data_IF_650552594299
#
_entry.id   IF_650552594299
#
_cell.length_a   1.000
_cell.length_b   1.000
_cell.length_c   1.000
_cell.angle_alpha   90.00
_cell.angle_beta   90.00
_cell.angle_gamma   90.00
#
_symmetry.space_group_name_H-M   'P 1'
#
loop_
_entity.id
_entity.type
_entity.pdbx_description
1 polymer ?
#
# COMPACT_ATOMS: atom_id res chain seq x y z
N UNK A 1 16.54 8.83 7.06
CA UNK A 1 15.39 8.91 8.65
C UNK A 1 14.56 9.28 7.87
N UNK A 2 13.42 8.98 7.86
CA UNK A 2 11.96 9.57 7.90
C UNK A 2 11.76 10.70 8.88
N UNK A 3 10.46 11.13 9.02
CA UNK A 3 10.29 12.53 10.05
C UNK A 3 10.20 12.07 11.62
N UNK A 4 9.69 10.14 11.74
CA UNK A 4 10.14 9.85 12.73
C UNK A 4 11.69 9.58 13.71
N UNK A 5 12.48 9.93 12.40
CA UNK A 5 14.08 9.31 12.50
C UNK A 5 14.09 7.81 12.27
N UNK A 6 13.18 7.24 11.91
CA UNK A 6 13.52 5.83 11.09
C UNK A 6 14.15 5.62 10.12
N UNK A 7 15.16 4.25 9.96
CA UNK A 7 15.98 4.03 8.76
C UNK A 7 14.76 3.37 7.83
N UNK A 8 13.96 4.03 7.56
CA UNK A 8 13.33 3.29 5.89
C UNK A 8 14.43 2.56 4.89
N UNK A 9 15.36 2.95 4.74
CA UNK A 9 16.69 2.64 3.76
C UNK A 9 17.95 2.15 4.71
N UNK A 10 17.44 1.59 5.31
CA UNK A 10 19.25 0.67 6.44
C UNK A 10 20.32 0.31 5.50
N UNK A 11 21.29 0.54 5.45
CA UNK A 11 22.63 0.04 4.64
C UNK A 11 23.88 -0.20 5.88
N UNK A 12 24.65 -1.01 5.34
CA UNK A 12 25.86 -1.43 6.35
C UNK A 12 25.22 -1.85 7.54
N UNK A 13 25.88 -1.59 8.83
CA UNK A 13 25.38 -2.07 9.61
C UNK A 13 23.99 -1.17 10.52
N UNK A 14 23.23 -1.05 9.91
CA UNK A 14 22.42 -0.08 10.58
C UNK A 14 21.47 -0.70 12.18
N UNK A 15 21.30 -0.31 13.05
CA UNK A 15 20.82 -1.02 14.42
C UNK A 15 19.73 0.15 14.65
N UNK A 16 18.43 0.18 14.82
CA UNK A 16 17.78 0.91 15.01
C UNK A 16 16.64 -0.28 16.39
N UNK A 17 16.71 0.99 18.17
CA UNK A 17 16.30 0.62 18.34
C UNK A 17 14.77 1.24 18.98
N UNK A 18 14.04 0.68 18.89
CA UNK A 18 12.41 1.34 19.31
C UNK A 18 12.13 1.10 21.04
N UNK A 19 12.61 1.90 21.64
CA UNK A 19 12.40 1.69 22.93
C UNK A 19 10.63 1.52 23.29
N UNK A 20 9.77 1.47 24.27
CA UNK A 20 8.72 0.68 24.67
C UNK A 20 8.15 1.84 24.38
N UNK A 21 7.70 3.42 25.09
CA UNK A 21 7.14 4.21 25.09
C UNK A 21 7.18 5.06 23.81
N UNK A 22 8.00 5.00 22.78
CA UNK A 22 7.80 5.70 21.21
C UNK A 22 7.24 4.70 20.18
N UNK A 23 5.95 5.80 19.78
CA UNK A 23 5.96 5.31 19.11
C UNK A 23 6.10 5.58 17.76
N UNK A 24 6.36 4.43 16.81
CA UNK A 24 6.96 4.37 15.41
C UNK A 24 6.55 3.79 14.50
N UNK A 25 5.98 4.15 13.85
CA UNK A 25 4.63 3.99 12.69
C UNK A 25 4.76 2.70 11.53
N UNK A 26 6.05 3.38 10.89
CA UNK A 26 6.91 2.66 10.36
C UNK A 26 7.76 1.34 10.57
N UNK A 27 7.57 1.08 11.91
CA UNK A 27 8.71 -0.02 12.71
C UNK A 27 8.13 -1.10 12.04
N UNK A 28 8.84 -2.42 11.17
CA UNK A 28 8.83 -3.32 9.99
C UNK A 28 8.55 -3.28 8.99
N UNK A 29 8.79 -2.05 8.30
CA UNK A 29 8.61 -1.44 7.05
C UNK A 29 9.56 -1.15 6.39
N UNK A 30 10.23 -0.85 5.19
CA UNK A 30 11.32 -0.61 4.33
C UNK A 30 11.31 -0.26 2.93
N UNK A 31 12.03 0.86 2.57
CA UNK A 31 11.60 1.25 1.51
C UNK A 31 11.77 0.49 0.76
N UNK A 32 12.31 -0.97 0.31
CA UNK A 32 12.70 -1.90 -0.79
C UNK A 32 11.94 -2.74 -0.88
N UNK A 33 12.38 -3.75 -1.53
CA UNK A 33 11.87 -5.29 -1.50
C UNK A 33 12.46 -6.13 -0.93
N UNK A 34 11.57 -6.64 -0.45
CA UNK A 34 12.66 -7.99 0.68
C UNK A 34 12.16 -9.46 0.58
N UNK A 35 12.77 -10.39 0.96
CA UNK A 35 12.02 -11.45 1.25
C UNK A 35 11.80 -11.88 2.51
N UNK A 36 10.66 -12.54 2.87
CA UNK A 36 10.71 -12.52 4.16
C UNK A 36 10.74 -14.41 4.16
N UNK A 37 11.67 -14.54 5.17
CA UNK A 37 11.77 -16.43 5.62
C UNK A 37 10.42 -16.92 6.51
N UNK A 38 9.31 -16.44 6.27
CA UNK A 38 8.14 -16.44 7.11
C UNK A 38 7.30 -17.60 5.94
N UNK A 39 6.45 -18.43 6.70
CA UNK A 39 6.10 -19.50 5.21
C UNK A 39 4.80 -18.93 4.35
N UNK A 40 4.75 -19.01 2.99
CA UNK A 40 4.16 -18.82 1.95
C UNK A 40 2.44 -18.22 2.26
N UNK A 41 2.23 -17.10 1.51
CA UNK A 41 0.51 -16.68 1.55
C UNK A 41 1.03 -16.93 0.01
N UNK A 42 -0.40 -17.72 -0.21
CA UNK A 42 -0.83 -18.07 -1.98
C UNK A 42 -1.52 -16.49 -2.31
N UNK A 43 -1.02 -16.08 -3.39
CA UNK A 43 -1.74 -15.08 -4.15
C UNK A 43 -0.63 -14.56 -5.49
N UNK A 44 -1.10 -14.80 -6.11
CA UNK A 44 -0.72 -14.19 -7.89
C UNK A 44 1.05 -13.86 -7.64
N UNK A 45 1.87 -14.61 -8.17
CA UNK A 45 3.13 -14.37 -8.41
C UNK A 45 3.29 -13.32 -8.00
N UNK A 46 4.31 -13.14 -7.09
CA UNK A 46 4.97 -11.93 -6.87
C UNK A 46 6.42 -11.72 -7.47
N UNK A 47 7.23 -11.09 -7.94
CA UNK A 47 8.30 -10.81 -8.41
C UNK A 47 9.51 -11.70 -7.48
N UNK A 48 9.36 -11.37 -6.00
CA UNK A 48 10.05 -12.04 -4.22
C UNK A 48 9.26 -13.39 -3.93
N UNK A 49 8.68 -13.96 -5.12
CA UNK A 49 8.46 -15.22 -4.62
C UNK A 49 9.49 -16.28 -5.37
N UNK A 50 9.98 -17.14 -4.71
CA UNK A 50 10.90 -18.09 -5.70
C UNK A 50 10.53 -18.59 -6.90
N UNK A 51 11.52 -18.21 -7.86
CA UNK A 51 11.72 -18.58 -9.39
C UNK A 51 10.85 -17.48 -9.91
N UNK A 52 9.66 -15.94 -9.22
CA UNK A 52 9.13 -15.41 -9.95
C UNK A 52 10.14 -14.11 -10.81
N UNK A 53 11.37 -13.81 -10.20
CA UNK A 53 11.75 -12.63 -11.07
C UNK A 53 12.64 -14.05 -12.46
N UNK A 54 12.94 -14.94 -12.26
CA UNK A 54 12.89 -15.85 -13.73
C UNK A 54 12.13 -15.98 -14.46
N UNK A 55 11.03 -16.07 -13.72
CA UNK A 55 10.05 -15.87 -14.93
C UNK A 55 9.39 -14.79 -15.63
N UNK A 56 9.37 -13.67 -14.71
CA UNK A 56 9.38 -12.93 -15.04
C UNK A 56 10.08 -12.24 -16.24
N UNK A 57 11.46 -12.09 -16.09
CA UNK A 57 12.13 -11.99 -17.19
C UNK A 57 12.33 -13.46 -18.95
N UNK A 58 11.76 -14.18 -17.81
CA UNK A 58 11.61 -15.08 -19.36
C UNK A 58 10.31 -14.49 -19.89
N UNK A 59 9.65 -14.27 -19.54
CA UNK A 59 8.42 -13.47 -20.33
C UNK A 59 8.94 -12.33 -21.77
N UNK A 60 10.17 -11.86 -21.40
CA UNK A 60 10.77 -10.70 -22.28
C UNK A 60 10.05 -9.53 -21.98
N UNK A 61 9.70 -8.69 -20.80
CA UNK A 61 8.76 -7.77 -20.49
C UNK A 61 9.45 -6.22 -20.79
N UNK A 62 8.79 -6.12 -21.82
CA UNK A 62 8.47 -4.51 -22.11
C UNK A 62 8.61 -3.97 -21.27
N UNK A 63 9.37 -2.29 -21.28
CA UNK A 63 9.24 -1.41 -20.28
C UNK A 63 8.66 -0.46 -19.64
N UNK A 64 7.45 -0.65 -19.11
CA UNK A 64 6.58 0.47 -18.60
C UNK A 64 6.82 1.80 -19.73
N UNK A 65 7.82 2.11 -19.11
CA UNK A 65 8.71 3.40 -19.97
C UNK A 65 7.47 3.91 -21.64
N UNK A 66 7.03 4.99 -21.28
CA UNK A 66 6.45 5.61 -22.56
C UNK A 66 5.31 4.57 -23.01
N UNK A 67 4.42 3.99 -22.20
CA UNK A 67 3.30 2.89 -22.73
C UNK A 67 3.52 1.88 -23.02
N UNK A 68 4.75 1.53 -22.57
CA UNK A 68 5.46 0.27 -23.84
C UNK A 68 5.71 0.14 -25.02
N UNK A 69 6.25 1.67 -25.41
CA UNK A 69 6.62 2.01 -26.34
C UNK A 69 8.30 2.26 -25.93
N UNK A 70 8.86 2.03 -24.84
CA UNK A 70 10.32 2.38 -24.85
C UNK A 70 10.91 1.12 -25.50
N UNK A 71 12.28 1.40 -25.76
CA UNK A 71 13.06 -0.01 -26.44
C UNK A 71 13.76 -0.66 -25.79
N UNK A 72 13.77 0.19 -24.42
CA UNK A 72 14.56 -0.48 -23.03
C UNK A 72 14.04 -1.91 -22.73
N UNK A 73 15.17 -2.28 -22.75
CA UNK A 73 15.12 -4.10 -21.92
C UNK A 73 14.71 -3.48 -20.22
N UNK A 74 14.66 -4.76 -20.00
CA UNK A 74 13.95 -4.78 -18.41
C UNK A 74 14.86 -5.47 -17.69
N UNK A 75 16.04 -5.43 -16.74
CA UNK A 75 16.94 -5.74 -16.15
C UNK A 75 16.55 -6.25 -14.79
N UNK A 76 17.18 -7.03 -13.44
CA UNK A 76 16.92 -7.35 -12.77
C UNK A 76 18.52 -7.43 -12.04
N UNK A 77 18.56 -6.09 -11.20
CA UNK A 77 20.18 -5.90 -10.51
C UNK A 77 19.79 -6.53 -9.41
N UNK A 78 20.60 -8.17 -8.76
CA UNK A 78 20.19 -8.80 -7.78
C UNK A 78 20.57 -7.70 -6.07
N UNK A 79 19.83 -7.81 -5.41
CA UNK A 79 21.35 -7.36 -3.92
C UNK A 79 21.45 -8.81 -3.52
N UNK A 80 22.90 -8.59 -3.20
CA UNK A 80 23.65 -9.33 -2.24
C UNK A 80 24.12 -9.22 -1.18
N UNK A 81 24.57 -10.17 -0.37
CA UNK A 81 24.94 -10.07 0.84
C UNK A 81 24.09 -9.22 2.17
N UNK A 82 23.17 -8.56 1.39
CA UNK A 82 21.87 -8.05 2.58
C UNK A 82 21.40 -8.54 3.42
N UNK A 83 21.06 -8.21 4.57
CA UNK A 83 20.13 -9.53 5.31
C UNK A 83 19.04 -7.79 6.60
N UNK A 84 18.45 -8.39 6.82
CA UNK A 84 17.26 -7.57 7.68
C UNK A 84 16.88 -8.46 8.70
N UNK A 85 16.21 -8.05 9.76
CA UNK A 85 15.66 -8.31 11.01
C UNK A 85 15.16 -7.51 11.55
N UNK A 86 13.61 -7.64 12.01
CA UNK A 86 13.08 -7.20 13.24
C UNK A 86 12.85 -8.47 14.37
N UNK A 87 13.03 -7.42 15.58
CA UNK A 87 12.58 -8.72 16.95
C UNK A 87 11.51 -7.69 17.13
N UNK A 88 10.98 -8.24 17.93
CA UNK A 88 9.69 -7.77 18.62
C UNK A 88 9.56 -8.54 19.93
N UNK A 89 10.04 -7.67 20.92
CA UNK A 89 9.82 -7.74 22.27
C UNK A 89 8.13 -7.33 22.72
N UNK A 90 6.75 -8.36 22.71
CA UNK A 90 5.80 -8.45 23.52
C UNK A 90 5.65 -7.66 24.48
N UNK A 91 5.93 -8.46 25.90
CA UNK A 91 5.93 -8.10 26.70
C UNK A 91 6.19 -6.38 27.71
N UNK A 92 7.15 -6.11 26.61
CA UNK A 92 7.57 -4.29 27.32
C UNK A 92 7.63 -3.24 26.30
N UNK A 93 7.01 -3.83 24.96
CA UNK A 93 6.85 -2.92 23.56
C UNK A 93 7.73 -2.52 23.12
N UNK A 94 9.58 -2.92 23.21
CA UNK A 94 10.43 -2.64 22.38
C UNK A 94 10.85 -3.58 21.17
N UNK A 95 11.26 -2.87 20.30
CA UNK A 95 11.63 -3.65 19.20
C UNK A 95 13.37 -3.08 18.60
N UNK A 96 13.69 -4.12 18.02
CA UNK A 96 14.98 -3.68 17.42
C UNK A 96 14.90 -4.23 16.01
N UNK A 97 15.57 -3.48 14.87
CA UNK A 97 16.22 -3.61 13.72
C UNK A 97 17.02 -3.94 13.55
N UNK A 98 17.74 -4.74 12.82
CA UNK A 98 19.14 -4.89 12.33
C UNK A 98 19.27 -5.18 11.12
N UNK A 99 20.52 -4.18 10.56
CA UNK A 99 20.68 -4.71 8.93
C UNK A 99 22.15 -4.96 9.08
N UNK A 100 22.51 -5.78 8.09
CA UNK A 100 23.93 -6.27 7.48
C UNK A 100 24.05 -6.08 5.87
N UNK A 101 24.79 -5.77 5.69
CA UNK A 101 25.44 -6.00 4.53
C UNK A 101 25.47 -4.70 3.35
N UNK A 102 25.69 -4.49 2.43
CA UNK A 102 25.92 -3.04 1.40
C UNK A 102 24.56 -3.29 0.27
N UNK A 103 24.05 -2.17 0.24
CA UNK A 103 23.26 -1.77 -0.46
C UNK A 103 24.04 -1.45 -1.78
N UNK A 104 24.53 -1.60 -2.80
CA UNK A 104 25.55 -0.90 -4.07
C UNK A 104 24.63 -0.79 -4.90
N UNK A 105 23.28 -0.45 -5.18
CA UNK A 105 22.74 -0.42 -6.30
C UNK A 105 21.41 0.21 -6.10
N UNK A 106 21.09 0.87 -7.27
CA UNK A 106 19.86 2.19 -7.03
C UNK A 106 18.95 1.40 -6.02
N UNK A 107 17.88 2.35 -5.18
CA UNK A 107 17.27 1.92 -4.32
C UNK A 107 15.94 2.14 -5.69
N UNK A 108 14.56 0.83 -5.60
CA UNK A 108 13.67 1.36 -6.19
C UNK A 108 12.89 2.45 -5.27
N UNK A 109 12.31 3.10 -6.25
CA UNK A 109 10.81 3.90 -6.06
C UNK A 109 9.77 3.12 -5.24
N UNK A 110 9.26 3.48 -3.81
CA UNK A 110 8.38 2.74 -3.80
C UNK A 110 7.03 2.52 -4.11
N UNK A 111 6.35 1.56 -4.38
CA UNK A 111 5.23 1.82 -5.27
C UNK A 111 3.92 1.56 -4.23
N UNK A 112 4.32 1.34 -2.75
CA UNK A 112 3.29 1.52 -1.92
C UNK A 112 3.43 2.76 -0.99
N UNK A 113 2.13 3.72 -0.80
CA UNK A 113 2.46 4.93 0.34
C UNK A 113 3.01 3.26 1.71
N UNK A 114 3.90 4.29 2.55
CA UNK A 114 4.40 3.82 3.80
C UNK A 114 3.61 4.26 4.54
N UNK A 115 3.36 3.41 6.24
CA UNK A 115 2.29 3.70 7.27
C UNK A 115 2.24 5.24 7.42
N UNK A 116 3.68 6.00 7.11
CA UNK A 116 3.28 7.47 7.96
C UNK A 116 2.43 8.24 6.31
N UNK A 117 2.59 7.88 5.50
CA UNK A 117 1.72 8.37 4.10
C UNK A 117 0.49 8.06 4.24
N UNK A 118 0.34 6.75 4.91
CA UNK A 118 -1.00 6.21 5.34
C UNK A 118 -2.18 6.99 6.12
N UNK A 119 -1.21 7.58 7.14
CA UNK A 119 -1.60 8.17 8.20
C UNK A 119 -1.84 9.66 7.93
N UNK A 120 -1.07 10.22 7.39
CA UNK A 120 -1.41 11.40 6.38
C UNK A 120 -2.39 11.96 5.38
N UNK A 121 -2.35 10.85 4.49
CA UNK A 121 -3.82 10.80 3.68
C UNK A 121 -4.83 10.39 4.61
N UNK A 122 -5.02 9.48 5.87
CA UNK A 122 -6.15 9.44 6.97
C UNK A 122 -6.92 10.26 7.45
N UNK A 123 -5.42 11.61 7.71
CA UNK A 123 -5.92 12.61 8.05
C UNK A 123 -6.74 13.81 7.23
N UNK A 124 -5.85 14.02 6.49
CA UNK A 124 -6.67 14.46 4.90
C UNK A 124 -7.92 14.26 4.62
N UNK A 125 -8.03 12.63 4.43
CA UNK A 125 -9.77 12.39 4.46
C UNK A 125 -10.82 12.71 5.77
N UNK A 126 -9.94 12.39 6.42
CA UNK A 126 -10.99 12.85 8.06
C UNK A 126 -11.54 14.24 7.99
N UNK A 127 -10.73 14.92 6.97
CA UNK A 127 -11.10 16.66 7.08
C UNK A 127 -12.45 16.76 6.14
N UNK A 128 -12.20 15.65 5.22
CA UNK A 128 -13.85 15.70 4.32
C UNK A 128 -13.97 14.25 4.04
N UNK A 129 -14.60 13.45 5.07
CA UNK A 129 -14.71 12.02 4.27
C UNK A 129 -15.80 11.66 3.10
N UNK A 130 -16.49 12.67 2.73
CA UNK A 130 -16.72 12.84 1.46
C UNK A 130 -16.66 12.86 -0.08
N UNK A 131 -15.51 13.64 0.40
CA UNK A 131 -14.53 14.05 -0.92
C UNK A 131 -14.23 13.25 -1.94
N UNK A 132 -14.18 12.92 -3.10
CA UNK A 132 -14.08 11.57 -3.66
C UNK A 132 -12.14 11.62 -4.24
N UNK A 133 -11.82 10.74 -4.69
CA UNK A 133 -10.60 10.62 -4.28
C UNK A 133 -10.20 11.66 -5.70
N UNK A 134 -11.07 11.72 -7.11
CA UNK A 134 -9.97 12.99 -8.36
C UNK A 134 -10.21 14.08 -7.27
N UNK A 135 -11.26 14.71 -6.82
CA UNK A 135 -10.85 16.07 -5.55
C UNK A 135 -9.87 16.11 -4.90
N UNK A 136 -9.43 15.05 -4.22
CA UNK A 136 -8.24 14.92 -3.23
C UNK A 136 -7.36 15.10 -4.07
N UNK A 137 -6.89 14.63 -5.19
CA UNK A 137 -5.88 14.42 -6.53
C UNK A 137 -5.67 16.02 -6.70
N UNK A 138 -6.79 16.98 -7.12
CA UNK A 138 -6.69 17.82 -8.25
C UNK A 138 -6.41 18.67 -6.70
N UNK A 139 -6.68 18.50 -5.52
CA UNK A 139 -6.51 19.40 -4.42
C UNK A 139 -7.69 20.61 -4.49
N UNK A 140 -7.64 21.50 -3.64
CA UNK A 140 -8.30 23.02 -3.76
C UNK A 140 -7.65 24.04 -3.40
N UNK A 141 -7.88 24.92 -3.73
CA UNK A 141 -7.25 26.32 -4.00
C UNK A 141 -7.95 26.96 -3.09
N UNK A 142 -7.20 27.13 -1.60
CA UNK A 142 -7.89 27.80 -0.24
C UNK A 142 -8.05 29.05 -0.60
N UNK A 143 -7.06 30.11 -1.13
CA UNK A 143 -7.03 31.22 -1.52
C UNK A 143 -5.68 31.37 -2.99
N UNK A 144 -5.94 32.58 -3.80
CA UNK A 144 -5.12 32.94 -4.50
C UNK A 144 -3.79 32.99 -4.60
N UNK A 145 -2.87 33.12 -3.59
CA UNK A 145 -1.61 33.05 -2.39
C UNK A 145 -1.04 31.70 -2.20
N UNK A 146 -1.80 30.77 -2.05
CA UNK A 146 -1.83 29.69 -0.98
C UNK A 146 -1.76 28.68 -2.35
N UNK A 147 -0.37 27.71 -1.86
CA UNK A 147 0.01 26.79 -2.84
C UNK A 147 -1.45 25.25 -3.02
N UNK A 148 -2.01 24.82 -3.86
CA UNK A 148 -2.96 23.72 -3.77
C UNK A 148 -2.45 22.58 -3.24
N UNK A 149 -2.98 22.63 -1.62
CA UNK A 149 -2.95 21.16 -1.26
C UNK A 149 -3.90 19.98 -1.79
N UNK A 150 -2.40 19.16 -2.49
CA UNK A 150 -2.92 17.91 -2.69
C UNK A 150 -2.50 16.89 -2.17
N UNK A 151 -3.04 15.71 -2.51
CA UNK A 151 -2.81 14.35 -1.27
C UNK A 151 -1.48 13.37 -2.64
N UNK A 152 -1.43 14.37 -3.77
CA UNK A 152 -0.16 14.27 -4.92
C UNK A 152 0.95 14.35 -3.83
N UNK A 153 1.30 15.09 -2.94
CA UNK A 153 1.95 15.42 -2.35
C UNK A 153 2.94 14.58 -1.11
N UNK A 154 1.82 13.90 -0.39
CA UNK A 154 1.95 12.89 0.45
C UNK A 154 3.01 11.48 0.02
N UNK A 155 2.85 11.40 -0.86
CA UNK A 155 3.40 10.43 -1.32
C UNK A 155 2.92 9.98 -3.22
N UNK A 156 4.13 9.90 -4.06
CA UNK A 156 4.30 9.96 -5.12
C UNK A 156 3.22 8.56 -5.93
N UNK A 157 2.92 7.95 -5.28
CA UNK A 157 1.62 6.82 -5.96
C UNK A 157 0.40 6.76 -5.61
N UNK A 158 0.09 8.51 -4.69
CA UNK A 158 -1.16 8.73 -4.94
C UNK A 158 -1.61 9.87 -6.16
N UNK A 159 -0.52 9.96 -6.96
CA UNK A 159 -0.62 10.65 -8.11
C UNK A 159 -1.84 9.53 -8.71
N UNK A 160 -1.69 8.58 -9.04
CA UNK A 160 -2.85 7.60 -9.70
C UNK A 160 -4.28 7.18 -9.10
N UNK A 161 -4.76 7.76 -9.61
CA UNK A 161 -6.59 8.03 -9.38
C UNK A 161 -7.39 6.81 -8.23
N UNK A 162 -6.82 5.41 -9.04
CA UNK A 162 -7.61 4.42 -8.96
C UNK A 162 -6.63 3.68 -7.59
N UNK A 163 -5.40 3.87 -7.29
CA UNK A 163 -4.41 3.64 -5.50
C UNK A 163 -5.34 4.50 -5.08
N UNK A 164 -5.19 5.85 -5.38
CA UNK A 164 -6.08 6.92 -4.21
C UNK A 164 -7.19 6.26 -3.72
N UNK A 165 -8.38 5.95 -5.14
CA UNK A 165 -9.20 5.56 -4.14
C UNK A 165 -9.32 4.05 -3.68
N UNK A 166 -8.57 3.34 -4.33
CA UNK A 166 -8.56 1.96 -2.99
C UNK A 166 -8.12 2.53 -2.01
N UNK A 167 -6.96 3.09 -1.57
CA UNK A 167 -6.48 3.64 -0.11
C UNK A 167 -8.11 4.31 0.81
N UNK A 168 -8.73 5.35 -0.45
CA UNK A 168 -9.32 6.33 0.12
C UNK A 168 -10.59 5.18 1.17
N UNK A 169 -11.29 4.01 0.38
CA UNK A 169 -12.41 2.81 0.97
C UNK A 169 -11.60 2.48 1.81
N UNK A 170 -10.62 2.19 1.86
CA UNK A 170 -9.82 1.48 2.92
C UNK A 170 -10.14 2.32 4.44
N UNK A 171 -9.28 3.42 4.24
CA UNK A 171 -9.53 4.43 5.25
C UNK A 171 -11.14 4.56 5.74
N UNK A 172 -12.05 4.93 4.70
CA UNK A 172 -13.53 5.04 4.94
C UNK A 172 -13.85 3.91 5.94
N UNK A 173 -13.23 2.73 5.76
CA UNK A 173 -13.56 1.38 6.09
C UNK A 173 -13.25 1.57 7.62
N UNK A 174 -11.81 2.27 7.88
CA UNK A 174 -11.49 1.62 8.99
C UNK A 174 -11.84 3.06 10.13
N UNK A 175 -12.16 4.08 10.12
CA UNK A 175 -13.07 4.65 10.28
C UNK A 175 -14.07 4.68 10.26
N UNK A 176 -15.29 3.69 9.97
CA UNK A 176 -16.46 3.28 10.11
C UNK A 176 -17.75 4.12 9.41
N UNK A 177 -16.81 4.78 8.54
CA UNK A 177 -17.87 5.83 8.07
C UNK A 177 -18.63 5.08 7.03
N UNK A 178 -17.96 4.47 6.31
CA UNK A 178 -18.78 3.14 4.95
C UNK A 178 -18.31 2.12 5.65
N UNK A 179 -19.19 1.23 6.52
CA UNK A 179 -19.17 0.47 6.78
C UNK A 179 -19.03 -0.96 5.80
N UNK A 180 -18.32 -1.94 5.57
CA UNK A 180 -18.43 -3.13 4.37
C UNK A 180 -19.98 -2.91 3.42
N UNK A 181 -20.13 -2.76 2.56
CA UNK A 181 -21.58 -3.03 1.59
C UNK A 181 -21.36 -4.82 1.86
N UNK A 182 -21.97 -4.97 2.59
CA UNK A 182 -21.87 -6.65 2.53
C UNK A 182 -21.71 -7.05 1.27
N UNK A 183 -21.17 -7.78 0.72
CA UNK A 183 -20.72 -7.33 -1.25
C UNK A 183 -20.87 -8.62 -1.57
N UNK A 184 -21.52 -9.46 -0.95
CA UNK A 184 -22.05 -10.47 -2.46
C UNK A 184 -23.44 -11.15 -1.75
N UNK A 185 -24.24 -10.54 -2.85
CA UNK A 185 -25.94 -10.98 -2.42
C UNK A 185 -26.56 -10.52 -1.89
N UNK A 186 -26.55 -8.69 -1.51
CA UNK A 186 -27.78 -8.10 -1.54
C UNK A 186 -28.17 -7.75 -2.81
N UNK A 187 -27.63 -7.73 -4.10
CA UNK A 187 -28.37 -7.82 -4.87
C UNK A 187 -29.32 -8.66 -5.03
N UNK A 188 -28.50 -9.86 -5.14
CA UNK A 188 -29.00 -11.59 -5.38
C UNK A 188 -30.15 -11.64 -4.83
N UNK A 189 -30.19 -11.08 -3.20
CA UNK A 189 -31.07 -11.08 -2.12
C UNK A 189 -32.61 -10.17 -2.49
N UNK A 190 -32.34 -8.78 -3.46
CA UNK A 190 -33.51 -8.55 -3.64
C UNK A 190 -33.94 -9.19 -5.14
N UNK A 191 -33.35 -9.66 -5.98
CA UNK A 191 -33.43 -10.46 -6.72
C UNK A 191 -34.37 -11.56 -5.65
N UNK A 192 -33.66 -12.24 -5.61
CA UNK A 192 -34.29 -13.36 -5.18
C UNK A 192 -36.07 -13.10 -4.39
N UNK A 193 -35.85 -12.29 -3.53
CA UNK A 193 -36.73 -11.92 -2.73
C UNK A 193 -37.92 -11.09 -3.67
N UNK A 194 -37.82 -10.45 -4.59
CA UNK A 194 -38.66 -10.66 -5.94
C UNK A 194 -39.15 -11.62 -6.55
N UNK A 195 -38.42 -12.58 -7.13
CA UNK A 195 -39.05 -14.17 -7.34
C UNK A 195 -39.72 -14.53 -6.28
N UNK A 196 -39.59 -14.83 -5.35
CA UNK A 196 -40.41 -15.21 -4.03
C UNK A 196 -42.36 -14.33 -3.61
N UNK A 197 -41.91 -13.30 -4.19
CA UNK A 197 -43.01 -12.50 -4.13
C UNK A 197 -44.00 -13.10 -5.10
N UNK A 198 -43.13 -12.85 -6.56
CA UNK A 198 -43.94 -13.28 -7.92
C UNK A 198 -44.68 -14.82 -7.83
N UNK A 199 -44.20 -15.24 -6.75
CA UNK A 199 -44.81 -16.89 -6.56
C UNK A 199 -45.69 -17.02 -5.68
N UNK A 200 -45.82 -15.82 -4.95
CA UNK A 200 -46.80 -16.11 -4.29
C UNK A 200 -48.30 -14.70 -4.81
N UNK A 201 -48.51 -14.57 -5.56
CA UNK A 201 -49.80 -14.50 -5.84
C UNK A 201 -50.73 -15.41 -6.03
N UNK A 202 -52.03 -15.42 -4.96
CA UNK A 202 -53.18 -16.70 -4.90
C UNK A 202 -53.48 -16.51 -6.32
N UNK A 203 -53.65 -17.52 -7.16
CA UNK A 203 -54.96 -18.01 -8.33
C UNK A 203 -55.78 -18.67 -6.97
N UNK A 204 -56.37 -17.16 -6.77
CA UNK A 204 -58.12 -17.62 -6.64
C UNK A 204 -58.95 -17.83 -8.05
N UNK A 205 -59.74 -18.59 -8.53
CA UNK A 205 -60.21 -19.08 -9.30
C UNK A 205 -60.17 -20.78 -10.35
#
# INVERSE_FOLDING_TARGET
LDREGYPIYPNGATIFIKEADKIVVNFGSVGFTKTTGVEKRVGWLSPTARGGIKEYLDREPKCPGAAGRCPGKVVWEACIGTAIRFDFHIPSGWALLRHRGLHDHPWPKSKKPDPLARADLKAEIVKDPLKGAFKLKMGQANTLDEPISSVTNIHGSLVNADRLGYYRRLMLRELNIVPDKLGAGVGDKFMMDLFQWNSCVPVFC
#
